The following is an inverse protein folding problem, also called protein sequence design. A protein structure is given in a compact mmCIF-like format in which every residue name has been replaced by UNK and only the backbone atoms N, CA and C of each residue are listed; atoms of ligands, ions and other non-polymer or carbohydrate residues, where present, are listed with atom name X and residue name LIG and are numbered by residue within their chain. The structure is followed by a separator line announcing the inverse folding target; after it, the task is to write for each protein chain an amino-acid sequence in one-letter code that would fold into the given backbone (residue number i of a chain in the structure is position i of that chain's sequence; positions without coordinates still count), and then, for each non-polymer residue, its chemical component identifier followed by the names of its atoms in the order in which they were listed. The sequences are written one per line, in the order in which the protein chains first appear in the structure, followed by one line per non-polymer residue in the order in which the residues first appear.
data_IF_831243145318
#
_entry.id   IF_831243145318
#
_cell.length_a   1.000
_cell.length_b   1.000
_cell.length_c   1.000
_cell.angle_alpha   90.00
_cell.angle_beta   90.00
_cell.angle_gamma   90.00
#
_symmetry.space_group_name_H-M   'P 1'
#
loop_
_entity.id
_entity.type
_entity.pdbx_description
1 polymer ?
#
# COMPACT_ATOMS: atom_id res chain seq x y z
N UNK A 1 19.84 -0.16 -7.71
CA UNK A 1 19.38 -0.80 -8.83
C UNK A 1 18.67 -2.03 -8.54
N UNK A 2 17.30 -2.15 -9.56
CA UNK A 2 15.49 -2.85 -9.46
C UNK A 2 16.46 -4.45 -9.79
N UNK A 3 16.36 -5.04 -9.31
CA UNK A 3 16.76 -6.93 -9.93
C UNK A 3 15.06 -6.80 -10.12
N UNK A 4 15.11 -8.70 -11.08
CA UNK A 4 14.46 -8.83 -11.52
C UNK A 4 13.31 -9.05 -10.50
N UNK A 5 13.63 -9.93 -9.47
CA UNK A 5 12.30 -10.42 -8.49
C UNK A 5 11.64 -8.63 -8.11
N UNK A 6 12.88 -8.11 -7.78
CA UNK A 6 12.04 -6.91 -7.22
C UNK A 6 10.94 -5.73 -8.56
N UNK A 7 11.17 -6.00 -9.55
CA UNK A 7 10.44 -5.53 -10.86
C UNK A 7 9.29 -6.47 -10.62
N UNK A 8 9.22 -8.07 -10.51
CA UNK A 8 7.77 -8.71 -10.78
C UNK A 8 7.08 -8.19 -9.51
N UNK A 9 7.93 -7.87 -8.12
CA UNK A 9 6.97 -7.46 -7.46
C UNK A 9 6.26 -6.64 -7.45
N UNK A 10 6.88 -5.26 -8.03
CA UNK A 10 6.33 -4.05 -7.49
C UNK A 10 5.06 -4.30 -9.22
N UNK A 11 5.17 -4.85 -10.15
CA UNK A 11 4.31 -5.20 -11.32
C UNK A 11 2.67 -5.87 -10.41
N UNK A 12 3.75 -7.07 -9.76
CA UNK A 12 2.10 -7.89 -9.23
C UNK A 12 1.53 -6.62 -8.40
N UNK A 13 1.86 -6.17 -7.70
CA UNK A 13 1.09 -4.98 -6.93
C UNK A 13 0.39 -4.46 -7.32
N UNK A 14 0.65 -3.66 -8.94
CA UNK A 14 0.24 -2.95 -9.59
C UNK A 14 -1.27 -3.31 -10.26
N UNK A 15 -1.16 -4.54 -10.48
CA UNK A 15 -1.57 -5.47 -10.76
C UNK A 15 -3.08 -5.64 -9.55
N UNK A 16 -2.98 -6.11 -8.51
CA UNK A 16 -3.53 -6.34 -7.98
C UNK A 16 -4.62 -5.21 -7.01
N UNK A 17 -4.05 -3.53 -7.90
CA UNK A 17 -5.16 -2.51 -7.25
C UNK A 17 -4.36 -1.61 -5.48
N UNK A 18 -5.01 -0.75 -4.84
CA UNK A 18 -5.22 0.26 -4.32
C UNK A 18 -5.55 -1.24 -3.28
N UNK A 19 -4.71 -1.18 -2.11
CA UNK A 19 -4.91 -2.68 -0.73
C UNK A 19 -6.38 -1.79 0.02
N UNK A 20 -6.43 -0.55 -0.30
CA UNK A 20 -7.42 0.22 0.59
C UNK A 20 -8.60 0.09 -0.12
N UNK A 21 -8.94 0.66 -1.48
CA UNK A 21 -10.19 0.26 -2.30
C UNK A 21 -10.71 -0.61 -2.35
N UNK A 22 -9.91 -2.32 -2.49
CA UNK A 22 -10.31 -3.37 -2.77
C UNK A 22 -11.16 -3.77 -1.63
N UNK A 23 -10.64 -3.10 -0.17
CA UNK A 23 -11.37 -3.60 0.68
C UNK A 23 -12.92 -3.24 0.87
N UNK A 24 -12.50 -1.63 0.78
CA UNK A 24 -13.96 -1.15 0.95
C UNK A 24 -14.67 -0.61 -0.31
N UNK A 25 -14.56 -0.96 -1.50
CA UNK A 25 -15.32 -0.70 -3.09
C UNK A 25 -15.65 -2.40 -3.55
N UNK A 26 -16.00 -3.00 -2.93
CA UNK A 26 -16.52 -4.42 -3.94
C UNK A 26 -15.88 -4.47 -4.96
N UNK A 27 -17.01 -3.32 -6.03
CA UNK A 27 -16.69 -3.40 -7.32
C UNK A 27 -15.28 -2.78 -7.84
N UNK A 28 -14.55 -2.38 -6.88
CA UNK A 28 -13.24 -2.04 -7.62
C UNK A 28 -12.57 -2.50 -8.59
N UNK A 29 -12.07 -1.41 -9.84
CA UNK A 29 -11.20 -1.54 -11.11
C UNK A 29 -9.96 -1.63 -10.14
N UNK A 30 -8.79 -2.48 -10.15
CA UNK A 30 -7.33 -1.97 -10.68
C UNK A 30 -7.11 -1.13 -11.30
N UNK A 31 -6.55 0.50 -10.69
CA UNK A 31 -6.29 1.66 -10.99
C UNK A 31 -5.08 2.21 -10.75
N UNK A 32 -3.75 2.92 -11.39
CA UNK A 32 -3.02 3.69 -11.11
C UNK A 32 -2.79 3.27 -9.53
N UNK A 33 -1.60 2.89 -8.97
CA UNK A 33 -1.12 2.84 -7.69
C UNK A 33 0.11 3.98 -7.12
N UNK A 34 0.65 4.15 -5.83
CA UNK A 34 1.95 4.12 -5.96
C UNK A 34 1.79 3.04 -4.65
N UNK A 35 3.28 3.40 -4.43
CA UNK A 35 3.79 2.22 -3.49
C UNK A 35 4.43 2.50 -2.41
N UNK A 36 3.99 2.75 -1.21
CA UNK A 36 3.96 2.61 0.07
C UNK A 36 5.00 2.18 0.82
N UNK A 37 6.02 2.16 1.46
CA UNK A 37 6.56 1.53 2.23
C UNK A 37 6.46 1.53 3.83
N UNK A 38 6.35 0.21 4.38
CA UNK A 38 5.84 0.15 5.65
C UNK A 38 6.81 0.42 6.37
N UNK A 39 7.12 1.34 7.24
CA UNK A 39 8.27 1.70 8.33
C UNK A 39 8.42 0.68 9.18
N UNK A 40 8.41 0.00 9.63
CA UNK A 40 7.85 -0.53 11.28
C UNK A 40 9.51 -1.15 11.18
N UNK A 41 10.09 -0.61 12.39
CA UNK A 41 11.48 -1.07 12.82
C UNK A 41 12.70 -0.54 11.92
N UNK A 42 12.08 0.57 11.10
CA UNK A 42 13.14 1.35 10.57
C UNK A 42 13.86 0.88 9.63
N UNK A 43 13.96 0.23 9.19
CA UNK A 43 15.78 -0.41 8.51
C UNK A 43 15.40 -1.22 7.14
N UNK A 44 14.19 -0.85 6.65
CA UNK A 44 13.94 -1.48 5.39
C UNK A 44 14.22 -1.23 4.01
N UNK A 45 15.38 -0.31 3.87
CA UNK A 45 16.63 -0.25 3.21
C UNK A 45 16.14 -0.80 1.82
N UNK A 46 15.23 -0.18 1.24
CA UNK A 46 14.67 -0.49 -0.20
C UNK A 46 14.38 -2.00 -0.55
N UNK A 47 13.57 -2.77 0.88
CA UNK A 47 13.20 -3.99 1.26
C UNK A 47 11.91 -3.94 -0.03
N UNK A 48 11.63 -4.19 -0.90
CA UNK A 48 10.63 -4.00 -1.44
C UNK A 48 9.33 -5.42 -1.10
N UNK A 49 9.73 -6.35 -0.31
CA UNK A 49 8.62 -6.95 0.60
C UNK A 49 7.88 -5.98 1.85
N UNK A 50 8.19 -4.35 1.97
CA UNK A 50 7.29 -3.85 2.73
C UNK A 50 6.62 -2.91 2.14
N UNK A 51 6.48 -3.55 0.77
CA UNK A 51 5.40 -2.28 -0.13
C UNK A 51 3.88 -2.73 -0.07
N UNK A 52 3.16 -1.62 -0.09
CA UNK A 52 2.10 -1.51 0.34
C UNK A 52 1.26 -0.67 -0.77
N UNK A 53 0.17 -1.42 -2.20
CA UNK A 53 -0.16 -0.13 -2.98
C UNK A 53 -0.92 0.22 -3.04
N UNK A 54 -1.18 1.57 -2.67
CA UNK A 54 -2.33 2.44 -2.84
C UNK A 54 -2.09 3.53 -3.41
N UNK A 55 -3.70 3.80 -3.68
CA UNK A 55 -4.03 5.17 -4.93
C UNK A 55 -3.53 6.46 -4.54
N UNK A 56 -3.58 7.14 -5.55
CA UNK A 56 -3.18 8.69 -4.92
C UNK A 56 -3.80 8.92 -3.67
N UNK A 57 -5.13 8.99 -3.77
CA UNK A 57 -6.04 9.45 -2.83
C UNK A 57 -6.01 8.53 -1.14
N UNK A 58 -5.43 7.50 -0.97
CA UNK A 58 -5.30 6.96 0.25
C UNK A 58 -4.22 6.74 0.53
N UNK A 59 -3.06 7.28 -0.66
CA UNK A 59 -1.16 7.68 -0.31
C UNK A 59 -1.12 8.75 0.64
N UNK A 60 -1.27 9.94 -0.70
CA UNK A 60 -0.43 11.28 -0.95
C UNK A 60 -2.20 12.04 -0.52
N UNK A 61 -3.24 11.69 -0.55
CA UNK A 61 -4.76 12.74 -0.44
C UNK A 61 -4.80 12.90 0.74
N UNK A 62 -5.86 13.87 0.65
CA UNK A 62 -6.22 14.34 2.31
C UNK A 62 -7.10 13.39 3.23
N UNK A 63 -7.32 12.27 2.60
CA UNK A 63 -7.98 11.19 3.38
C UNK A 63 -7.16 9.94 3.37
N UNK A 64 -5.62 10.22 3.05
CA UNK A 64 -4.53 8.91 2.80
C UNK A 64 -3.88 8.74 3.84
N UNK A 65 -2.98 8.28 3.68
CA UNK A 65 -2.50 7.76 5.00
C UNK A 65 -1.09 8.83 5.41
N UNK A 66 -0.69 9.47 4.26
CA UNK A 66 0.23 10.99 4.82
C UNK A 66 -0.68 12.12 4.93
N UNK A 67 -2.02 12.10 4.24
CA UNK A 67 -2.60 12.84 4.68
C UNK A 67 -2.89 13.21 6.23
N UNK A 68 -3.76 12.26 6.48
CA UNK A 68 -3.58 12.11 7.69
C UNK A 68 -2.98 12.00 8.99
N UNK A 69 -2.49 10.81 8.73
CA UNK A 69 -1.19 10.49 9.59
C UNK A 69 -1.53 9.00 9.58
N UNK A 70 -0.44 8.33 10.16
CA UNK A 70 -0.74 6.69 9.98
C UNK A 70 -1.71 5.91 11.01
N UNK A 71 -1.75 6.97 12.29
CA UNK A 71 -2.73 6.54 13.40
C UNK A 71 -4.09 6.66 12.83
N UNK A 72 -4.20 7.92 12.35
CA UNK A 72 -6.06 8.83 12.20
C UNK A 72 -6.06 7.65 10.71
N UNK A 73 -4.88 7.14 10.03
CA UNK A 73 -5.55 6.55 8.86
C UNK A 73 -6.16 5.24 9.16
N UNK A 74 -5.36 4.77 10.28
CA UNK A 74 -5.79 3.19 10.81
C UNK A 74 -7.12 3.35 11.50
N UNK A 75 -7.09 4.24 12.13
CA UNK A 75 -8.49 4.33 12.98
C UNK A 75 -9.71 4.68 12.10
N UNK A 76 -9.46 5.32 11.41
CA UNK A 76 -10.61 5.71 9.95
C UNK A 76 -11.34 4.89 9.69
N UNK A 77 -10.24 4.50 8.93
CA UNK A 77 -10.46 3.07 7.91
C UNK A 77 -10.35 1.34 8.82
N UNK A 78 -10.31 1.57 9.96
CA UNK A 78 -10.27 0.53 10.97
C UNK A 78 -9.21 -0.84 10.46
N UNK A 79 -8.47 -0.45 9.78
CA UNK A 79 -7.38 -1.34 9.13
C UNK A 79 -6.04 -0.85 9.57
N UNK A 80 -4.92 -1.74 9.91
CA UNK A 80 -3.87 -1.53 10.12
C UNK A 80 -2.75 -1.60 9.00
N UNK A 81 -1.75 -1.15 9.07
CA UNK A 81 -0.64 -1.09 7.72
C UNK A 81 -0.24 -2.35 7.44
N UNK A 82 0.19 -3.36 8.40
CA UNK A 82 0.20 -4.82 8.30
C UNK A 82 -0.64 -5.31 7.70
N UNK A 83 -2.10 -5.09 8.30
CA UNK A 83 -3.26 -5.52 7.32
C UNK A 83 -3.08 -5.69 6.07
N UNK A 84 -2.42 -4.34 5.68
CA UNK A 84 -2.62 -4.34 4.04
C UNK A 84 -1.45 -4.57 3.69
N UNK A 85 -0.22 -4.96 4.56
CA UNK A 85 1.30 -5.18 3.69
C UNK A 85 0.75 -7.20 3.39
N UNK A 86 -0.01 -7.23 4.57
CA UNK A 86 -0.43 -9.00 4.49
C UNK A 86 -1.03 -9.22 2.92
N UNK A 87 -1.91 -8.51 2.90
CA UNK A 87 -2.85 -8.53 1.89
C UNK A 87 -1.76 -8.35 0.49
N UNK A 88 -0.87 -7.39 0.70
CA UNK A 88 -0.03 -7.03 -0.56
C UNK A 88 0.62 -8.38 -1.04
N UNK A 89 1.46 -8.97 0.51
CA UNK A 89 2.40 -10.22 -0.21
C UNK A 89 1.53 -11.67 -0.37
N UNK A 90 -0.06 -11.83 -0.23
CA UNK A 90 -0.80 -12.67 -0.57
C UNK A 90 -0.88 -13.26 -1.66
#
# INVERSE_FOLDING_TARGET
MTTAAERAHKARLAQKGCALCVRIYPAHQPGPVQLHHLRSGGWGKGDYETLIPLCYEHHLGDTGIHGLGTKAFEREYGVTQQELLEWAKS
#
